data_IF_423863022068
#
_entry.id   IF_423863022068
#
_cell.length_a   1.000
_cell.length_b   1.000
_cell.length_c   1.000
_cell.angle_alpha   90.00
_cell.angle_beta   90.00
_cell.angle_gamma   90.00
#
_symmetry.space_group_name_H-M   'P 1'
#
loop_
_entity.id
_entity.type
_entity.pdbx_description
1 polymer ?
#
# COMPACT_ATOMS: atom_id res chain seq x y z
N UNK A 1 0.77 8.66 -15.62
CA UNK A 1 0.52 7.74 -14.26
C UNK A 1 -0.98 7.81 -14.97
N UNK A 2 -0.95 5.89 -14.92
CA UNK A 2 -2.33 5.39 -15.42
C UNK A 2 -2.67 4.80 -14.25
N UNK A 3 -3.81 4.92 -13.41
CA UNK A 3 -4.42 4.71 -12.42
C UNK A 3 -5.07 3.66 -13.16
N UNK A 4 -4.68 2.54 -12.47
CA UNK A 4 -6.40 1.35 -12.32
C UNK A 4 -6.95 1.06 -11.47
N UNK A 5 -7.79 1.60 -11.35
CA UNK A 5 -8.99 0.80 -10.51
C UNK A 5 -8.73 -1.00 -9.82
N UNK A 6 -8.39 -1.13 -9.18
CA UNK A 6 -8.07 -2.42 -8.36
C UNK A 6 -9.57 -3.01 -7.97
N UNK A 7 -10.02 -2.39 -6.85
CA UNK A 7 -11.26 -2.48 -5.88
C UNK A 7 -12.08 -1.28 -5.49
N UNK A 8 -13.43 -1.58 -6.33
CA UNK A 8 -14.43 -0.42 -5.18
C UNK A 8 -14.69 -0.94 -4.64
N UNK A 9 -15.24 0.42 -2.87
CA UNK A 9 -15.61 0.24 -2.08
C UNK A 9 -14.93 -0.98 -1.16
N UNK A 10 -13.90 -0.54 -1.20
CA UNK A 10 -12.75 -1.62 0.29
C UNK A 10 -12.56 -0.59 1.25
N UNK A 11 -12.81 -1.69 2.08
CA UNK A 11 -12.83 -1.32 3.43
C UNK A 11 -11.54 -1.82 4.05
N UNK A 12 -10.79 -1.21 4.55
CA UNK A 12 -9.35 -1.56 5.43
C UNK A 12 -9.47 -1.06 6.65
N UNK A 13 -9.27 -2.07 7.67
CA UNK A 13 -9.10 -1.61 9.22
C UNK A 13 -8.10 -2.26 9.79
N UNK A 14 -7.48 -1.81 10.54
CA UNK A 14 -5.96 -1.90 10.94
C UNK A 14 -6.10 -0.93 12.32
N UNK A 15 -5.48 -0.84 13.22
CA UNK A 15 -5.68 -0.18 14.80
C UNK A 15 -6.97 0.25 15.22
N UNK A 16 -6.78 1.83 15.46
CA UNK A 16 -8.31 2.43 15.43
C UNK A 16 -8.56 3.09 14.19
N UNK A 17 -7.96 3.14 12.78
CA UNK A 17 -8.17 3.48 11.57
C UNK A 17 -8.75 2.65 11.08
N UNK A 18 -10.13 3.39 10.01
CA UNK A 18 -10.62 2.41 8.92
C UNK A 18 -11.01 3.68 7.58
N UNK A 19 -10.22 2.67 6.68
CA UNK A 19 -10.30 3.79 5.55
C UNK A 19 -11.61 2.67 4.16
N UNK A 20 -12.11 3.55 3.89
CA UNK A 20 -13.21 3.36 3.33
C UNK A 20 -13.22 3.94 1.73
N UNK A 21 -12.54 3.25 0.23
CA UNK A 21 -12.93 3.83 -0.64
C UNK A 21 -12.91 2.99 -1.83
N UNK A 22 -12.11 3.31 -3.00
CA UNK A 22 -11.82 2.71 -4.44
C UNK A 22 -10.41 2.42 -4.25
N UNK A 23 -9.72 1.22 -4.53
CA UNK A 23 -8.10 1.57 -4.41
C UNK A 23 -7.95 1.39 -5.77
N UNK A 24 -6.80 2.03 -6.25
CA UNK A 24 -6.22 2.32 -7.36
C UNK A 24 -4.41 1.82 -7.58
N UNK A 25 -3.83 1.26 -8.58
CA UNK A 25 -2.51 0.99 -8.79
C UNK A 25 -2.20 1.78 -9.47
N UNK A 26 -0.91 2.40 -9.68
CA UNK A 26 0.03 2.96 -10.82
C UNK A 26 0.64 2.18 -11.03
N UNK A 27 0.74 1.05 -11.89
CA UNK A 27 2.13 0.28 -12.25
C UNK A 27 3.24 0.55 -12.82
N UNK A 28 2.98 1.95 -13.48
CA UNK A 28 4.54 2.89 -13.69
C UNK A 28 5.50 3.29 -12.48
N UNK A 29 4.68 3.82 -12.18
CA UNK A 29 4.84 4.20 -10.19
C UNK A 29 4.98 3.13 -9.43
N UNK A 30 4.33 2.04 -9.34
CA UNK A 30 4.79 0.97 -8.49
C UNK A 30 3.89 1.67 -6.66
N UNK A 31 2.50 2.22 -7.33
CA UNK A 31 2.10 2.86 -6.13
C UNK A 31 0.84 2.57 -6.21
N UNK A 32 -0.06 2.89 -4.64
CA UNK A 32 -1.53 2.24 -4.54
C UNK A 32 -1.90 3.59 -3.94
N UNK A 33 -2.96 3.85 -4.20
CA UNK A 33 -3.52 4.95 -4.06
C UNK A 33 -5.37 4.97 -3.41
N UNK A 34 -5.55 5.31 -2.28
CA UNK A 34 -7.35 5.08 -2.55
C UNK A 34 -7.90 6.57 -2.16
N UNK A 35 -8.88 6.17 -3.43
CA UNK A 35 -9.66 7.32 -3.66
C UNK A 35 -11.18 7.40 -2.57
N UNK A 36 -10.99 8.52 -2.12
CA UNK A 36 -12.75 8.30 -1.11
C UNK A 36 -13.61 9.06 -1.89
N UNK A 37 -14.58 8.38 -1.17
CA UNK A 37 -15.84 9.43 -1.67
C UNK A 37 -15.72 10.23 -1.83
N UNK A 38 -15.45 11.39 -0.75
CA UNK A 38 -15.42 13.02 -1.03
C UNK A 38 -14.59 13.26 -2.27
N UNK A 39 -13.83 12.55 -3.06
CA UNK A 39 -12.97 12.72 -3.85
C UNK A 39 -11.67 13.05 -2.98
N UNK A 40 -11.51 12.93 -2.34
CA UNK A 40 -10.17 13.42 -1.67
C UNK A 40 -9.15 11.61 -1.91
N UNK A 41 -7.58 12.01 -1.73
CA UNK A 41 -6.86 10.44 -1.72
C UNK A 41 -6.34 10.36 -0.84
N UNK A 42 -5.39 9.13 -0.74
CA UNK A 42 -4.41 9.00 0.06
C UNK A 42 -3.30 7.84 -0.67
N UNK A 43 -2.13 8.23 -0.39
CA UNK A 43 -1.14 7.37 -1.18
C UNK A 43 -0.82 6.32 0.58
N UNK A 44 -0.89 5.04 -0.05
CA UNK A 44 -0.48 3.76 1.09
C UNK A 44 0.95 3.61 0.62
N UNK A 45 1.70 3.91 -0.13
CA UNK A 45 2.81 3.48 -0.61
C UNK A 45 4.04 4.31 -0.43
N UNK A 46 4.73 3.74 0.01
CA UNK A 46 6.37 4.91 0.01
C UNK A 46 7.25 4.83 -1.09
N UNK A 47 7.85 5.59 -1.23
CA UNK A 47 9.00 5.58 -2.32
C UNK A 47 10.76 5.41 -0.95
N UNK A 48 11.18 4.61 -1.41
CA UNK A 48 12.54 3.67 -1.10
C UNK A 48 13.42 3.71 -1.81
N UNK A 49 13.48 4.75 -3.15
CA UNK A 49 14.40 4.52 -3.85
C UNK A 49 16.06 5.35 -3.20
N UNK A 50 15.81 6.50 -2.11
CA UNK A 50 16.63 6.73 -1.78
C UNK A 50 17.25 6.34 -0.60
N UNK A 51 16.47 5.33 -0.43
CA UNK A 51 17.29 3.87 0.75
C UNK A 51 17.87 2.82 -0.01
N UNK A 52 17.99 3.03 -1.35
CA UNK A 52 19.03 1.79 -2.27
C UNK A 52 17.70 0.66 -2.53
N UNK A 53 16.38 0.68 -2.31
CA UNK A 53 15.33 -0.48 -2.85
C UNK A 53 14.49 0.13 -3.83
N UNK A 54 14.24 -0.64 -4.59
CA UNK A 54 13.30 -0.89 -6.04
C UNK A 54 12.40 -1.44 -6.05
N UNK A 55 11.31 -1.57 -6.39
CA UNK A 55 10.36 -2.04 -6.52
C UNK A 55 10.31 -2.68 -7.92
N UNK A 56 9.84 -4.45 -7.80
CA UNK A 56 9.54 -5.45 -8.90
C UNK A 56 8.52 -4.89 -9.80
N UNK A 57 8.02 -4.94 -10.95
CA UNK A 57 6.99 -4.88 -11.60
C UNK A 57 5.99 -5.51 -10.58
N UNK A 58 5.00 -5.27 -10.21
CA UNK A 58 3.46 -5.77 -9.58
C UNK A 58 3.95 -5.69 -7.97
N UNK A 59 4.94 -4.89 -7.56
CA UNK A 59 5.25 -5.20 -6.24
C UNK A 59 4.95 -3.38 -5.81
N UNK A 60 5.16 -3.21 -4.78
CA UNK A 60 5.20 -1.62 -3.64
C UNK A 60 5.47 -1.91 -2.74
N UNK A 61 5.91 -1.01 -2.09
CA UNK A 61 5.99 -0.77 -0.64
C UNK A 61 5.43 -0.13 0.44
N UNK A 62 5.20 -0.98 1.29
CA UNK A 62 3.85 -0.32 2.08
C UNK A 62 4.41 0.21 3.50
N UNK A 63 4.51 1.40 4.54
CA UNK A 63 5.17 1.49 5.15
C UNK A 63 3.97 0.79 6.41
N UNK A 64 4.62 0.12 7.53
CA UNK A 64 3.75 0.07 9.02
C UNK A 64 4.36 1.29 9.76
N UNK A 65 3.29 2.30 9.12
CA UNK A 65 2.91 3.58 10.43
C UNK A 65 2.97 3.27 11.92
N UNK A 66 3.99 4.10 12.77
CA UNK A 66 3.25 3.95 14.20
C UNK A 66 1.85 4.28 14.75
N UNK A 67 1.32 5.19 14.09
CA UNK A 67 0.03 5.85 14.34
C UNK A 67 -1.21 5.10 13.51
N UNK A 68 -0.66 3.90 12.70
CA UNK A 68 -1.92 3.43 11.50
C UNK A 68 -0.98 1.62 11.59
N UNK A 69 -0.67 1.65 12.58
CA UNK A 69 0.50 0.03 12.28
C UNK A 69 -0.73 -0.82 11.88
N UNK A 70 -0.84 -1.60 11.15
CA UNK A 70 -1.44 -3.10 10.33
C UNK A 70 -2.17 -2.54 8.77
N UNK A 71 -1.34 -1.57 8.39
CA UNK A 71 -2.26 -1.29 6.89
C UNK A 71 -1.25 -2.36 6.13
N UNK A 72 -0.29 -2.54 6.53
CA UNK A 72 0.20 -4.02 5.16
C UNK A 72 -0.93 -5.41 5.56
N UNK A 73 -1.29 -5.68 6.79
CA UNK A 73 -1.54 -6.47 7.63
C UNK A 73 -3.42 -6.70 6.76
N UNK A 74 -3.36 -5.35 6.66
CA UNK A 74 -5.15 -5.11 6.42
C UNK A 74 -5.27 -5.22 4.68
N UNK A 75 -4.25 -4.43 3.94
CA UNK A 75 -3.86 -5.01 2.67
C UNK A 75 -3.78 -6.44 2.04
N UNK A 76 -3.56 -7.29 3.02
CA UNK A 76 -3.23 -8.95 2.51
C UNK A 76 -4.58 -9.29 2.99
N UNK A 77 -5.18 -8.97 4.31
CA UNK A 77 -6.48 -9.60 4.66
C UNK A 77 -7.69 -9.10 3.74
N UNK A 78 -7.58 -7.90 2.56
CA UNK A 78 -8.64 -7.59 2.10
C UNK A 78 -8.00 -8.40 0.52
N UNK A 79 -6.96 -9.19 0.61
CA UNK A 79 -7.03 -9.74 -0.90
C UNK A 79 -6.61 -8.83 -1.91
N UNK A 80 -5.95 -8.02 -1.60
CA UNK A 80 -5.69 -6.81 -2.78
C UNK A 80 -3.79 -6.97 -2.94
N UNK A 81 -3.25 -7.38 -2.03
CA UNK A 81 -2.01 -7.39 -1.92
C UNK A 81 -1.13 -8.76 -1.12
N UNK A 82 -0.41 -9.73 -1.76
CA UNK A 82 0.90 -10.55 -0.59
C UNK A 82 1.49 -10.14 -0.46
N UNK A 83 2.58 -10.58 1.26
CA UNK A 83 3.51 -9.79 1.52
C UNK A 83 4.65 -10.94 0.85
N UNK A 84 5.68 -10.13 0.46
CA UNK A 84 6.97 -11.04 -0.18
C UNK A 84 8.32 -10.72 0.84
N UNK A 85 8.43 -9.72 1.63
CA UNK A 85 9.57 -9.49 2.52
C UNK A 85 9.02 -8.60 3.53
N UNK A 86 9.83 -8.33 4.97
CA UNK A 86 9.68 -7.35 5.64
C UNK A 86 10.90 -6.93 5.42
N UNK A 87 11.08 -5.18 5.99
CA UNK A 87 12.52 -4.38 5.42
C UNK A 87 12.30 -3.67 6.87
N UNK A 88 13.60 -3.61 7.62
CA UNK A 88 13.74 -2.30 8.18
C UNK A 88 14.87 -1.45 7.83
N UNK A 89 14.11 -0.58 7.73
CA UNK A 89 14.57 0.96 6.72
C UNK A 89 15.02 2.17 7.42
N UNK A 90 16.17 3.07 7.19
CA UNK A 90 16.58 3.91 7.85
C UNK A 90 16.86 3.65 9.16
N UNK A 91 17.83 5.09 9.88
CA UNK A 91 18.30 5.01 11.39
C UNK A 91 17.12 4.71 12.57
N UNK A 92 15.88 4.43 12.27
CA UNK A 92 14.69 4.22 13.43
C UNK A 92 14.27 2.57 13.52
N UNK A 93 14.95 2.57 12.30
CA UNK A 93 14.35 0.62 12.04
C UNK A 93 13.10 0.62 11.78
N UNK A 94 12.48 1.92 10.50
CA UNK A 94 11.26 1.39 10.62
C UNK A 94 10.61 0.27 9.84
N UNK A 95 9.43 -0.53 10.31
CA UNK A 95 8.75 -1.47 9.48
C UNK A 95 8.60 -1.10 8.12
N UNK A 96 8.47 -1.62 6.60
CA UNK A 96 8.21 -1.73 5.74
C UNK A 96 8.19 -3.13 4.96
N UNK A 97 7.24 -3.42 4.63
CA UNK A 97 6.94 -4.54 4.09
C UNK A 97 6.45 -4.04 2.52
N UNK A 98 7.95 -5.06 1.97
CA UNK A 98 7.28 -5.04 0.34
C UNK A 98 6.66 -6.41 -0.15
N UNK A 99 5.32 -5.70 -1.02
CA UNK A 99 4.21 -6.21 -1.27
C UNK A 99 4.08 -6.83 -2.96
N UNK A 100 3.43 -7.70 -3.13
CA UNK A 100 2.87 -8.05 -4.68
C UNK A 100 1.38 -7.15 -4.41
N UNK A 101 1.08 -7.12 -5.45
CA UNK A 101 0.22 -6.53 -6.12
C UNK A 101 -0.62 -7.46 -6.80
N UNK A 102 -2.16 -8.13 -6.02
CA UNK A 102 -2.54 -8.95 -6.81
C UNK A 102 -4.33 -8.78 -7.40
N UNK A 103 -3.58 -8.20 -8.56
CA UNK A 103 -4.97 -7.92 -9.83
C UNK A 103 -5.98 -8.62 -9.38
N UNK A 104 -7.25 -7.49 -9.37
CA UNK A 104 -9.10 -8.14 -9.32
C UNK A 104 -8.89 -8.62 -10.61
N UNK A 105 -9.16 -10.22 -10.87
CA UNK A 105 -9.63 -10.42 -11.65
C UNK A 105 -11.14 -10.09 -12.46
#
# INVERSE_FOLDING_TARGET
MTWKLMREALRLRFGETELQGSLHYDPAQHALEMLFPDSDSEMLTVDLLASGYVAYPGEVFVRDYSEHSGLPAALVAAGVCGEVEKLSVGPFSSSVSRMRVIAAG
#
